data_IF_723969091907
#
_entry.id   IF_723969091907
#
_cell.length_a   1.000
_cell.length_b   1.000
_cell.length_c   1.000
_cell.angle_alpha   90.00
_cell.angle_beta   90.00
_cell.angle_gamma   90.00
#
_symmetry.space_group_name_H-M   'P 1'
#
loop_
_entity.id
_entity.type
_entity.pdbx_description
1 polymer ?
#
# COMPACT_ATOMS: atom_id res chain seq x y z
N UNK A 1 -4.77 -46.95 31.80
CA UNK A 1 -5.17 -46.07 30.37
C UNK A 1 -5.77 -44.68 30.62
N UNK A 2 -6.22 -43.89 31.84
CA UNK A 2 -6.06 -42.84 31.82
C UNK A 2 -4.99 -41.58 31.62
N UNK A 3 -4.06 -42.34 31.95
CA UNK A 3 -2.77 -41.08 31.98
C UNK A 3 -2.81 -41.20 30.37
N UNK A 4 -2.92 -41.95 29.69
CA UNK A 4 -2.80 -41.99 27.97
C UNK A 4 -3.59 -40.74 27.29
N UNK A 5 -4.60 -41.04 27.70
CA UNK A 5 -5.69 -40.02 27.16
C UNK A 5 -5.39 -38.77 27.79
N UNK A 6 -4.75 -37.94 28.68
CA UNK A 6 -4.77 -36.51 30.05
C UNK A 6 -3.18 -36.29 28.23
N UNK A 7 -2.33 -36.96 28.37
CA UNK A 7 -1.55 -36.83 27.55
C UNK A 7 -1.56 -36.10 25.84
N UNK A 8 -2.37 -37.29 25.40
CA UNK A 8 -3.21 -36.71 23.81
C UNK A 8 -3.89 -35.72 24.03
N UNK A 9 -4.64 -35.12 24.93
CA UNK A 9 -5.66 -34.05 25.16
C UNK A 9 -5.03 -32.46 25.07
N UNK A 10 -3.84 -32.66 25.83
CA UNK A 10 -2.43 -31.20 25.88
C UNK A 10 -2.27 -31.24 25.07
N UNK A 11 -2.03 -32.28 24.27
CA UNK A 11 -0.95 -32.30 22.22
C UNK A 11 -1.88 -31.91 21.79
N UNK A 12 -3.12 -31.83 21.46
CA UNK A 12 -4.45 -31.25 21.00
C UNK A 12 -4.68 -29.97 21.23
N UNK A 13 -4.76 -29.37 22.88
CA UNK A 13 -5.16 -28.47 23.11
C UNK A 13 -3.70 -27.41 22.76
N UNK A 14 -2.23 -27.84 22.60
CA UNK A 14 -1.23 -27.00 22.09
C UNK A 14 -0.96 -26.67 20.37
N UNK A 15 -2.09 -27.65 19.79
CA UNK A 15 -2.01 -27.21 18.17
C UNK A 15 -2.67 -26.19 17.43
N UNK A 16 -3.81 -26.18 19.15
CA UNK A 16 -4.97 -24.93 18.32
C UNK A 16 -4.36 -23.48 18.77
N UNK A 17 -3.08 -23.47 19.36
CA UNK A 17 -2.89 -21.62 19.62
C UNK A 17 -2.23 -21.44 18.22
N UNK A 18 -1.86 -21.92 17.28
CA UNK A 18 -1.40 -21.43 16.05
C UNK A 18 -2.77 -20.98 14.81
N UNK A 19 -3.82 -20.59 15.73
CA UNK A 19 -4.86 -20.03 14.45
C UNK A 19 -4.63 -18.46 14.68
N UNK A 20 -3.73 -18.32 14.45
CA UNK A 20 -3.59 -16.20 14.16
C UNK A 20 -4.94 -15.86 13.95
N UNK A 21 -5.85 -15.42 14.79
CA UNK A 21 -7.18 -14.76 15.16
C UNK A 21 -6.91 -13.83 13.27
N UNK A 22 -7.23 -14.64 12.08
CA UNK A 22 -8.28 -13.68 11.08
C UNK A 22 -9.23 -14.27 11.01
N UNK A 23 -9.60 -12.73 12.10
CA UNK A 23 -10.93 -12.11 11.72
C UNK A 23 -11.57 -11.06 10.92
N UNK A 24 -11.84 -11.85 9.68
CA UNK A 24 -12.20 -11.28 8.45
C UNK A 24 -13.73 -10.68 9.04
N UNK A 25 -14.18 -9.28 9.31
CA UNK A 25 -15.41 -8.72 9.03
C UNK A 25 -16.14 -8.99 7.44
N UNK A 26 -17.34 -9.35 7.45
CA UNK A 26 -17.95 -9.35 5.77
C UNK A 26 -18.00 -7.53 5.60
N UNK A 27 -17.79 -7.84 4.66
CA UNK A 27 -18.07 -6.56 3.90
C UNK A 27 -19.63 -6.13 3.67
N UNK A 28 -19.94 -4.48 3.85
CA UNK A 28 -20.82 -4.24 4.09
C UNK A 28 -21.19 -2.98 2.56
N UNK A 29 -22.78 -2.82 2.43
CA UNK A 29 -23.03 -1.91 1.10
C UNK A 29 -23.13 -2.25 0.23
N UNK A 30 -22.42 -1.65 -0.87
CA UNK A 30 -22.33 -1.71 -2.04
C UNK A 30 -21.55 -3.19 -2.62
N UNK A 31 -20.56 -3.78 -1.68
CA UNK A 31 -19.76 -4.56 -2.16
C UNK A 31 -19.68 -5.74 -1.28
N UNK A 32 -21.11 -5.70 -0.61
CA UNK A 32 -21.60 -7.19 0.68
C UNK A 32 -21.22 -8.08 -0.41
N UNK A 33 -21.00 -9.44 -0.39
CA UNK A 33 -20.57 -10.73 -0.77
C UNK A 33 -19.23 -11.03 -1.10
N UNK A 34 -18.48 -9.11 -1.56
CA UNK A 34 -17.22 -9.61 -1.71
C UNK A 34 -16.11 -10.84 -0.58
N UNK A 35 -15.49 -11.55 -1.76
CA UNK A 35 -14.74 -12.44 -0.77
C UNK A 35 -13.13 -12.22 -1.11
N UNK A 36 -12.35 -11.90 -1.87
CA UNK A 36 -11.37 -11.34 -2.21
C UNK A 36 -10.47 -12.65 -2.20
N UNK A 37 -9.31 -12.78 -1.30
CA UNK A 37 -8.54 -14.49 -2.07
C UNK A 37 -9.15 -15.09 -1.12
N UNK A 38 -10.45 -15.49 -0.35
CA UNK A 38 -10.92 -16.31 -0.02
C UNK A 38 -10.29 -17.97 -0.59
N UNK A 39 -10.37 -18.92 0.13
CA UNK A 39 -10.04 -20.10 -0.56
C UNK A 39 -8.66 -20.23 -1.06
N UNK A 40 -8.14 -18.86 -1.22
CA UNK A 40 -6.69 -19.20 -1.63
C UNK A 40 -5.64 -19.41 -0.45
N UNK A 41 -4.47 -19.41 -1.18
CA UNK A 41 -3.11 -19.72 -0.53
C UNK A 41 -2.93 -18.36 0.22
N UNK A 42 -2.60 -18.53 1.45
CA UNK A 42 -1.76 -17.57 1.99
C UNK A 42 -0.68 -17.48 1.80
N UNK A 43 -0.21 -16.12 1.65
CA UNK A 43 1.43 -15.52 1.48
C UNK A 43 1.66 -14.62 2.04
N UNK A 44 3.16 -15.11 2.42
CA UNK A 44 4.11 -13.68 2.64
C UNK A 44 5.07 -13.34 2.40
N UNK A 45 5.06 -12.32 1.37
CA UNK A 45 6.08 -11.84 0.63
C UNK A 45 7.09 -11.05 1.56
N UNK A 46 8.49 -11.55 1.22
CA UNK A 46 9.73 -11.18 1.80
C UNK A 46 10.16 -10.29 0.97
N UNK A 47 9.84 -9.81 0.05
CA UNK A 47 10.62 -8.99 -1.07
C UNK A 47 9.89 -8.16 -1.90
N UNK A 48 9.87 -7.02 -1.98
CA UNK A 48 8.96 -5.93 -3.46
C UNK A 48 8.64 -6.93 -4.31
N UNK A 49 9.80 -7.65 -4.96
CA UNK A 49 9.26 -8.77 -6.16
C UNK A 49 8.43 -9.13 -6.34
N UNK A 50 8.53 -10.53 -4.83
CA UNK A 50 7.47 -11.05 -4.66
C UNK A 50 6.25 -10.46 -4.52
N UNK A 51 6.13 -9.58 -3.50
CA UNK A 51 4.63 -8.39 -3.58
C UNK A 51 4.38 -8.13 -4.78
N UNK A 52 4.88 -7.92 -5.61
CA UNK A 52 4.55 -7.80 -6.92
C UNK A 52 3.89 -8.75 -7.56
N UNK A 53 4.55 -10.04 -7.46
CA UNK A 53 4.11 -11.25 -8.70
C UNK A 53 2.89 -11.90 -7.83
N UNK A 54 2.88 -11.56 -6.35
CA UNK A 54 1.31 -11.82 -5.70
C UNK A 54 0.07 -11.29 -6.09
N UNK A 55 0.31 -9.67 -6.23
CA UNK A 55 -0.63 -9.10 -6.49
C UNK A 55 -0.56 -9.03 -8.28
N UNK A 56 0.25 -9.27 -8.45
CA UNK A 56 -0.05 -9.76 -10.32
C UNK A 56 -0.93 -10.96 -10.19
N UNK A 57 -0.66 -11.49 -9.62
CA UNK A 57 -0.91 -13.68 -9.78
C UNK A 57 -2.84 -13.76 -10.48
N UNK A 58 -2.80 -14.96 -11.22
CA UNK A 58 -4.00 -15.06 -11.11
C UNK A 58 -5.15 -15.74 -10.19
N UNK A 59 -3.84 -16.50 -9.53
CA UNK A 59 -4.32 -17.46 -8.35
C UNK A 59 -4.84 -16.30 -6.86
N UNK A 60 -6.28 -17.02 -6.74
CA UNK A 60 -6.49 -16.86 -5.45
C UNK A 60 -5.50 -16.35 -3.83
N UNK A 61 -5.33 -15.27 -3.77
CA UNK A 61 -4.55 -15.27 -2.51
C UNK A 61 -4.48 -14.18 -1.73
N UNK A 62 -4.51 -14.50 -0.34
CA UNK A 62 -4.59 -13.94 1.18
C UNK A 62 -2.93 -13.41 1.24
N UNK A 63 -2.98 -12.31 0.49
CA UNK A 63 -1.37 -11.59 0.96
C UNK A 63 -0.99 -11.04 2.36
N UNK A 64 -0.27 -11.46 3.36
CA UNK A 64 -0.03 -11.02 4.44
C UNK A 64 1.38 -10.07 4.59
N UNK A 65 1.02 -8.93 4.83
CA UNK A 65 2.02 -7.86 5.33
C UNK A 65 2.32 -7.80 6.43
N UNK A 66 3.87 -8.42 7.15
CA UNK A 66 4.23 -8.23 8.18
C UNK A 66 5.55 -7.81 8.15
N UNK A 67 5.75 -6.86 7.24
CA UNK A 67 6.70 -5.89 7.03
C UNK A 67 6.78 -4.93 6.38
N UNK A 68 7.57 -3.75 6.44
CA UNK A 68 7.50 -2.41 5.42
C UNK A 68 8.03 -2.96 4.19
N UNK A 69 7.60 -2.67 3.17
CA UNK A 69 7.78 -2.67 1.51
C UNK A 69 8.23 -1.62 1.04
N UNK A 70 9.61 -1.05 0.87
CA UNK A 70 10.18 0.51 0.46
C UNK A 70 9.80 -0.12 -0.71
N UNK A 71 9.68 0.44 -1.77
CA UNK A 71 9.88 1.06 -3.34
C UNK A 71 10.54 2.30 -3.46
N UNK A 72 10.64 3.36 -2.63
CA UNK A 72 11.74 4.50 -2.74
C UNK A 72 13.43 3.90 -3.29
N UNK A 73 13.05 4.79 -4.23
CA UNK A 73 14.85 4.49 -5.27
C UNK A 73 14.66 3.16 -6.13
N UNK A 74 13.35 2.62 -6.21
CA UNK A 74 13.34 1.21 -7.04
C UNK A 74 13.18 1.43 -8.56
N UNK A 75 12.71 2.92 -8.49
CA UNK A 75 12.46 3.53 -10.03
C UNK A 75 13.28 4.82 -10.43
N UNK A 76 14.59 4.32 -9.99
CA UNK A 76 15.26 6.35 -10.04
C UNK A 76 14.55 7.09 -9.53
N UNK A 77 15.25 8.35 -10.05
CA UNK A 77 14.21 10.03 -9.74
C UNK A 77 14.18 10.94 -10.76
N UNK A 78 13.56 11.54 -11.02
CA UNK A 78 13.41 12.18 -12.29
C UNK A 78 13.46 14.17 -11.76
N UNK A 79 14.40 14.59 -12.50
CA UNK A 79 14.52 16.01 -11.95
C UNK A 79 13.67 17.16 -13.64
N UNK A 80 12.84 18.09 -13.12
CA UNK A 80 12.06 18.82 -14.27
C UNK A 80 12.16 20.01 -13.78
N UNK A 81 11.22 20.63 -15.01
CA UNK A 81 10.32 22.12 -14.11
C UNK A 81 9.22 20.92 -14.01
N UNK A 82 8.85 21.45 -12.93
CA UNK A 82 7.48 22.21 -11.83
C UNK A 82 6.93 23.72 -11.96
N UNK A 83 5.93 23.67 -10.99
CA UNK A 83 4.92 24.53 -10.69
C UNK A 83 4.83 24.73 -9.67
N UNK A 84 5.10 25.75 -8.86
CA UNK A 84 4.60 26.52 -7.37
C UNK A 84 3.44 27.82 -7.61
N UNK A 85 2.34 26.63 -7.40
CA UNK A 85 0.85 27.96 -7.64
C UNK A 85 1.15 29.06 -6.84
N UNK A 86 -0.08 30.06 -7.20
CA UNK A 86 0.09 31.44 -6.21
C UNK A 86 -0.72 31.42 -5.04
N UNK A 87 -1.57 30.49 -4.59
CA UNK A 87 -2.28 30.20 -3.33
C UNK A 87 -1.03 29.45 -2.52
N UNK A 88 0.06 28.89 -2.98
CA UNK A 88 0.58 28.65 -2.13
C UNK A 88 2.09 29.38 -1.56
N UNK A 89 2.30 30.30 -2.73
CA UNK A 89 2.99 31.51 -2.23
C UNK A 89 2.37 32.45 -1.44
N UNK A 90 1.63 32.56 -1.25
CA UNK A 90 0.90 33.77 -0.42
C UNK A 90 0.70 33.47 0.80
N UNK A 91 0.45 31.61 0.92
CA UNK A 91 0.97 30.97 2.31
C UNK A 91 1.95 31.65 2.98
N UNK A 92 3.16 30.65 2.14
CA UNK A 92 4.22 30.98 2.51
C UNK A 92 4.67 32.72 3.13
N UNK A 93 3.82 33.63 2.05
CA UNK A 93 4.57 34.82 2.16
C UNK A 93 4.32 35.50 3.71
N UNK A 94 3.05 34.89 4.37
CA UNK A 94 2.81 34.86 5.24
C UNK A 94 3.93 34.68 6.53
N UNK A 95 4.97 34.31 6.19
CA UNK A 95 6.04 33.38 6.95
C UNK A 95 5.72 32.81 8.74
N UNK A 96 4.55 31.82 8.70
CA UNK A 96 3.83 31.10 9.58
C UNK A 96 4.02 29.51 9.49
N UNK A 97 5.60 29.47 9.41
CA UNK A 97 5.88 28.25 9.02
C UNK A 97 5.23 27.08 8.22
N UNK A 98 4.29 27.65 7.00
CA UNK A 98 4.06 26.76 6.43
C UNK A 98 5.21 26.58 4.68
N UNK A 99 4.76 25.27 4.62
CA UNK A 99 5.69 24.58 3.26
C UNK A 99 5.09 24.14 2.27
N UNK A 100 5.25 24.89 1.59
CA UNK A 100 3.95 24.70 -0.09
C UNK A 100 4.84 23.66 -0.83
N UNK A 101 3.86 22.76 -1.27
CA UNK A 101 4.14 21.62 -1.95
C UNK A 101 4.15 22.23 -3.44
N UNK A 102 4.85 21.97 -4.41
CA UNK A 102 5.08 21.99 -5.35
C UNK A 102 4.61 20.57 -6.39
N UNK A 103 3.99 21.28 -7.49
CA UNK A 103 3.58 20.63 -8.55
C UNK A 103 4.03 19.95 -9.48
N UNK A 104 4.22 18.43 -9.55
CA UNK A 104 4.62 18.40 -11.28
C UNK A 104 3.70 18.16 -12.58
N UNK A 105 4.40 18.70 -13.86
CA UNK A 105 3.75 19.02 -14.77
C UNK A 105 3.40 17.06 -15.56
N UNK A 106 2.55 17.01 -15.30
CA UNK A 106 2.46 15.90 -16.02
C UNK A 106 1.52 15.87 -17.85
N UNK A 107 2.27 15.46 -18.67
CA UNK A 107 0.99 15.55 -20.19
C UNK A 107 0.54 16.67 -20.20
N UNK A 108 1.32 18.04 -20.12
CA UNK A 108 0.88 19.13 -19.99
C UNK A 108 1.97 20.40 -19.92
N UNK A 109 1.20 21.94 -19.62
CA UNK A 109 2.09 23.40 -19.63
C UNK A 109 1.32 23.76 -18.15
N UNK A 110 2.42 24.56 -17.98
CA UNK A 110 1.59 24.97 -16.49
C UNK A 110 0.66 25.60 -16.80
N UNK A 111 0.21 26.03 -17.64
CA UNK A 111 -1.69 26.66 -18.03
C UNK A 111 -2.81 25.46 -17.83
N UNK A 112 -2.20 24.24 -18.02
CA UNK A 112 -3.43 23.06 -18.30
C UNK A 112 -3.54 21.87 -17.27
N UNK A 113 -2.18 22.09 -16.20
CA UNK A 113 -1.73 21.56 -15.02
C UNK A 113 -2.94 21.49 -14.09
N UNK A 114 -3.56 20.88 -13.89
CA UNK A 114 -4.64 21.33 -12.35
C UNK A 114 -3.31 21.56 -11.30
N UNK A 115 -4.11 22.06 -10.18
CA UNK A 115 -3.50 22.84 -9.32
C UNK A 115 -2.62 23.31 -9.81
N UNK A 116 -1.94 24.48 -10.73
CA UNK A 116 -0.86 25.43 -11.06
C UNK A 116 -1.29 26.53 -11.49
N UNK A 117 -2.46 27.05 -11.03
CA UNK A 117 -3.04 28.19 -10.94
C UNK A 117 -2.07 29.47 -10.64
N UNK A 118 -2.04 30.55 -11.83
CA UNK A 118 -1.30 31.43 -11.22
C UNK A 118 0.37 31.10 -10.75
N UNK A 119 0.50 29.61 -11.29
CA UNK A 119 1.99 28.98 -11.03
C UNK A 119 2.93 29.67 -11.96
N UNK A 120 4.35 29.54 -11.30
CA UNK A 120 5.40 30.29 -11.13
C UNK A 120 6.64 28.77 -11.55
N UNK A 121 7.50 28.81 -12.45
CA UNK A 121 8.41 27.55 -12.53
C UNK A 121 9.15 27.19 -11.53
N UNK A 122 9.25 26.01 -11.25
CA UNK A 122 10.60 25.91 -9.66
C UNK A 122 10.76 24.36 -10.71
N UNK A 123 12.01 24.19 -10.13
CA UNK A 123 12.57 22.67 -10.16
C UNK A 123 12.55 21.47 -9.41
N UNK A 124 11.55 20.77 -9.40
CA UNK A 124 11.31 19.47 -8.83
C UNK A 124 12.15 18.58 -8.89
N UNK A 125 12.19 18.09 -7.77
CA UNK A 125 12.91 16.52 -8.17
C UNK A 125 12.05 15.45 -7.29
N UNK A 126 11.81 14.12 -7.39
CA UNK A 126 10.58 13.01 -7.01
C UNK A 126 11.10 11.93 -7.78
N UNK A 127 11.18 10.84 -7.17
CA UNK A 127 11.14 9.60 -6.96
C UNK A 127 10.19 9.02 -7.91
N UNK A 128 10.75 8.38 -9.32
CA UNK A 128 9.38 7.39 -10.04
C UNK A 128 8.74 6.28 -9.58
N UNK A 129 9.17 6.04 -8.70
CA UNK A 129 8.36 4.34 -7.71
C UNK A 129 6.89 4.90 -8.32
N UNK A 130 6.39 5.97 -7.38
CA UNK A 130 5.16 6.37 -7.44
C UNK A 130 4.38 6.49 -8.63
N UNK A 131 5.13 6.77 -9.90
CA UNK A 131 4.39 6.68 -11.29
C UNK A 131 4.11 5.14 -11.82
N UNK A 132 5.11 4.01 -11.59
CA UNK A 132 4.44 2.66 -11.15
C UNK A 132 3.98 1.89 -10.80
N UNK A 133 2.51 2.22 -11.16
CA UNK A 133 1.34 1.48 -10.06
C UNK A 133 1.49 0.39 -10.52
N UNK A 134 1.29 -0.62 -9.29
CA UNK A 134 1.38 -2.14 -9.07
C UNK A 134 -0.19 -2.67 -9.49
N UNK A 135 -0.21 -3.67 -10.15
CA UNK A 135 -1.47 -3.84 -10.46
C UNK A 135 -1.99 -5.23 -9.61
N UNK A 136 -2.95 -5.22 -9.19
CA UNK A 136 -3.80 -6.14 -8.30
C UNK A 136 -4.93 -6.89 -8.92
N UNK A 137 -4.78 -7.81 -9.04
CA UNK A 137 -5.81 -8.91 -10.36
C UNK A 137 -7.03 -9.41 -9.06
N UNK A 138 -7.66 -9.91 -10.11
CA UNK A 138 -8.83 -10.14 -9.18
C UNK A 138 -8.23 -11.32 -8.09
N UNK A 139 -9.17 -11.39 -7.14
CA UNK A 139 -9.29 -12.72 -5.82
C UNK A 139 -7.90 -12.81 -5.10
N UNK A 140 -7.70 -10.96 -4.36
CA UNK A 140 -6.90 -10.52 -3.18
C UNK A 140 -7.12 -10.44 -2.24
N UNK A 141 -6.72 -11.03 -1.38
CA UNK A 141 -6.85 -10.21 0.44
C UNK A 141 -5.71 -9.76 0.60
N UNK A 142 -5.64 -8.29 0.89
CA UNK A 142 -3.99 -8.12 1.12
C UNK A 142 -3.96 -7.25 2.54
N UNK A 143 -3.75 -7.45 3.67
CA UNK A 143 -3.32 -7.91 5.23
C UNK A 143 -2.40 -7.44 5.51
N UNK A 144 -2.56 -6.13 6.71
CA UNK A 144 -1.10 -5.66 7.49
C UNK A 144 -0.99 -6.60 8.67
N UNK A 145 -0.23 -7.15 9.23
CA UNK A 145 -0.09 -7.17 10.53
C UNK A 145 -0.16 -6.51 11.47
N UNK A 146 -0.88 -5.66 12.46
CA UNK A 146 -1.08 -5.07 13.71
C UNK A 146 -0.44 -3.70 13.04
N UNK A 147 0.73 -3.16 13.28
CA UNK A 147 1.50 -2.10 13.20
C UNK A 147 2.97 -2.04 12.26
N UNK A 148 3.33 -3.10 12.07
CA UNK A 148 4.15 -4.02 11.62
C UNK A 148 4.57 -3.67 9.66
N UNK A 149 3.45 -3.41 9.30
CA UNK A 149 3.30 -3.20 7.46
C UNK A 149 3.78 -1.88 7.39
#
# INVERSE_FOLDING_TARGET
MVRVHLALAAALALIADCASAFTIGSPEGLAAGTTGGANGKTVYPTSNSELVNYLASNDPLVIVLNKAFDFRGTEGTTTETGCRPDYTRECMAKNNGYKSQDVIIQGGNMATTGGCTGGTKVTVKYDNAALKRMTVLGNKTIRGIGKSG
#
